data_IF_336443292109
#
_entry.id   IF_336443292109
#
_cell.length_a   1.000
_cell.length_b   1.000
_cell.length_c   1.000
_cell.angle_alpha   90.00
_cell.angle_beta   90.00
_cell.angle_gamma   90.00
#
_symmetry.space_group_name_H-M   'P 1'
#
loop_
_entity.id
_entity.type
_entity.pdbx_description
1 polymer ?
#
# COMPACT_ATOMS: atom_id res chain seq x y z
N UNK A 1 -10.51 -14.16 21.89
CA UNK A 1 -11.10 -14.32 20.80
C UNK A 1 -12.52 -13.94 20.81
N UNK A 2 -12.65 -12.77 20.20
CA UNK A 2 -14.33 -12.50 19.97
C UNK A 2 -15.46 -13.53 20.00
N UNK A 3 -16.24 -13.41 20.50
CA UNK A 3 -17.79 -14.70 20.16
C UNK A 3 -18.09 -14.27 18.74
N UNK A 4 -18.49 -15.42 18.57
CA UNK A 4 -18.98 -15.14 16.66
C UNK A 4 -20.21 -14.21 16.51
N UNK A 5 -20.74 -14.30 17.75
CA UNK A 5 -21.95 -13.33 17.90
C UNK A 5 -21.75 -11.70 17.63
N UNK A 6 -20.88 -11.49 18.65
CA UNK A 6 -20.14 -10.06 18.81
C UNK A 6 -19.31 -10.03 17.98
N UNK A 7 -18.67 -10.72 16.98
CA UNK A 7 -18.02 -10.54 15.57
C UNK A 7 -18.73 -10.23 14.44
N UNK A 8 -20.12 -10.51 14.48
CA UNK A 8 -20.79 -10.29 13.28
C UNK A 8 -21.43 -9.03 13.62
N UNK A 9 -21.64 -8.48 14.87
CA UNK A 9 -22.37 -7.14 15.25
C UNK A 9 -21.13 -6.23 14.52
N UNK A 10 -19.70 -6.40 14.97
CA UNK A 10 -18.86 -6.01 14.39
C UNK A 10 -18.81 -5.52 13.20
N UNK A 11 -18.81 -6.80 12.26
CA UNK A 11 -18.76 -6.52 10.66
C UNK A 11 -20.03 -5.62 9.94
N UNK A 12 -21.28 -5.62 10.87
CA UNK A 12 -22.14 -4.79 10.33
C UNK A 12 -21.86 -3.49 10.42
N UNK A 13 -21.71 -2.96 11.99
CA UNK A 13 -21.24 -1.99 12.69
C UNK A 13 -19.70 -1.36 10.92
N UNK A 14 -19.01 -2.28 10.73
CA UNK A 14 -17.72 -1.84 9.81
C UNK A 14 -18.38 -1.13 9.02
N UNK A 15 -18.88 -2.44 8.10
CA UNK A 15 -20.06 -1.81 6.73
C UNK A 15 -20.92 -0.78 7.01
N UNK A 16 -22.02 -0.68 7.51
CA UNK A 16 -22.40 0.10 7.87
C UNK A 16 -21.77 1.94 7.76
N UNK A 17 -20.62 1.74 8.50
CA UNK A 17 -19.82 3.30 8.81
C UNK A 17 -18.71 3.18 7.09
N UNK A 18 -18.87 2.45 6.63
CA UNK A 18 -18.22 2.67 5.18
C UNK A 18 -19.38 2.85 4.54
N UNK A 19 -20.78 2.13 4.40
CA UNK A 19 -22.30 3.15 3.56
C UNK A 19 -22.12 4.54 3.97
N UNK A 20 -22.02 4.95 5.33
CA UNK A 20 -22.23 6.24 5.66
C UNK A 20 -21.25 7.32 5.22
N UNK A 21 -19.61 6.75 5.48
CA UNK A 21 -18.70 7.69 4.75
C UNK A 21 -18.62 7.89 3.10
N UNK A 22 -19.31 6.53 2.03
CA UNK A 22 -19.68 6.69 1.24
C UNK A 22 -20.83 7.69 0.56
N UNK A 23 -21.61 8.29 1.78
CA UNK A 23 -22.57 8.66 1.51
C UNK A 23 -22.08 9.87 1.55
N UNK A 24 -21.37 10.58 2.68
CA UNK A 24 -20.86 12.12 2.66
C UNK A 24 -20.00 12.37 1.91
N UNK A 25 -18.80 11.22 1.16
CA UNK A 25 -18.36 12.01 0.25
C UNK A 25 -19.13 12.16 -0.89
N UNK A 26 -20.48 11.45 -1.48
CA UNK A 26 -21.16 11.94 -2.17
C UNK A 26 -21.45 13.25 -2.20
N UNK A 27 -22.07 13.71 -0.76
CA UNK A 27 -22.55 14.79 -0.95
C UNK A 27 -21.23 16.28 -1.53
N UNK A 28 -20.05 15.80 -1.02
CA UNK A 28 -18.91 16.50 -1.04
C UNK A 28 -18.56 16.69 -2.85
N UNK A 29 -18.99 15.65 -3.59
CA UNK A 29 -18.49 15.89 -4.90
C UNK A 29 -19.73 16.03 -5.60
N UNK A 30 -21.00 16.53 -5.41
CA UNK A 30 -22.08 16.97 -5.66
C UNK A 30 -22.34 18.20 -5.24
N UNK A 31 -21.62 18.80 -4.51
CA UNK A 31 -21.36 20.40 -3.74
C UNK A 31 -20.05 21.00 -4.81
N UNK A 32 -19.07 19.81 -4.61
CA UNK A 32 -17.90 20.28 -6.05
C UNK A 32 -18.18 20.77 -7.32
N UNK A 33 -19.43 19.79 -7.76
CA UNK A 33 -20.39 20.08 -9.20
C UNK A 33 -20.70 21.21 -9.28
N UNK A 34 -21.94 21.10 -8.30
CA UNK A 34 -23.07 22.16 -8.25
C UNK A 34 -22.35 23.52 -8.55
N UNK A 35 -21.17 23.66 -7.67
CA UNK A 35 -20.45 24.73 -7.96
C UNK A 35 -19.47 25.19 -9.31
N UNK A 36 -19.65 24.14 -10.24
CA UNK A 36 -19.17 24.04 -11.25
C UNK A 36 -17.21 23.67 -11.02
N UNK A 37 -16.91 23.86 -9.92
CA UNK A 37 -15.49 22.92 -9.69
C UNK A 37 -14.83 22.07 -10.19
N UNK A 38 -15.50 20.81 -10.89
CA UNK A 38 -14.77 19.62 -11.85
C UNK A 38 -14.46 20.00 -12.26
N UNK A 39 -14.12 21.27 -13.25
CA UNK A 39 -12.93 21.56 -14.49
C UNK A 39 -11.67 22.00 -13.46
N UNK A 40 -11.67 22.16 -12.31
CA UNK A 40 -10.23 22.78 -11.46
C UNK A 40 -9.94 22.22 -10.52
N UNK A 41 -10.59 20.76 -10.20
CA UNK A 41 -10.38 20.54 -9.00
C UNK A 41 -10.07 19.19 -8.84
N UNK A 42 -8.57 18.37 -8.15
CA UNK A 42 -8.07 17.09 -8.12
C UNK A 42 -8.91 16.70 -7.14
N UNK A 43 -9.58 14.97 -7.28
CA UNK A 43 -9.98 14.34 -6.29
C UNK A 43 -9.15 13.11 -5.75
N UNK A 44 -8.67 13.07 -4.85
CA UNK A 44 -7.79 12.00 -4.02
C UNK A 44 -8.90 10.69 -3.18
N UNK A 45 -8.97 10.01 -2.94
CA UNK A 45 -9.73 9.53 -1.77
C UNK A 45 -8.58 7.76 -1.89
N UNK A 46 -8.02 7.76 -0.91
CA UNK A 46 -7.20 7.16 -0.02
C UNK A 46 -7.79 6.53 1.23
N UNK A 47 -7.38 5.77 1.84
CA UNK A 47 -7.18 5.24 3.56
C UNK A 47 -5.76 5.50 4.24
N UNK A 48 -5.44 5.37 5.27
CA UNK A 48 -4.85 5.43 5.82
C UNK A 48 -3.98 4.35 6.27
N UNK A 49 -4.84 3.35 6.31
CA UNK A 49 -4.73 2.03 6.66
C UNK A 49 -5.60 1.00 5.98
N UNK A 50 -5.73 -0.25 5.77
CA UNK A 50 -6.37 -1.37 5.91
C UNK A 50 -7.08 -1.65 7.03
N UNK A 51 -8.00 -2.82 7.25
CA UNK A 51 -9.00 -3.05 8.52
C UNK A 51 -9.03 -4.51 8.57
N UNK A 52 -8.91 -5.71 9.45
CA UNK A 52 -8.64 -6.90 10.08
C UNK A 52 -10.56 -7.00 10.40
N UNK A 53 -11.45 -8.05 10.27
CA UNK A 53 -12.82 -8.13 10.43
C UNK A 53 -12.96 -9.69 11.10
N UNK A 54 -11.90 -9.77 11.69
CA UNK A 54 -11.68 -11.39 12.65
C UNK A 54 -10.54 -11.70 11.54
N UNK A 55 -9.79 -11.43 10.39
CA UNK A 55 -9.26 -12.66 9.64
C UNK A 55 -7.70 -12.75 10.57
N UNK A 56 -6.92 -13.96 10.65
CA UNK A 56 -5.83 -14.09 11.05
C UNK A 56 -6.14 -14.38 13.08
N UNK A 57 -7.80 -14.30 13.02
CA UNK A 57 -8.13 -14.10 14.40
C UNK A 57 -7.63 -12.66 15.44
N UNK A 58 -7.68 -11.75 14.42
CA UNK A 58 -7.59 -10.36 14.70
C UNK A 58 -8.58 -9.76 13.99
N UNK A 59 -8.51 -8.03 14.76
CA UNK A 59 -9.25 -7.08 14.85
C UNK A 59 -8.92 -5.80 14.82
N UNK A 60 -9.43 -4.87 13.89
CA UNK A 60 -9.12 -3.82 13.79
C UNK A 60 -7.29 -3.94 12.62
N UNK A 61 -6.56 -2.85 13.02
CA UNK A 61 -5.56 -2.51 12.09
C UNK A 61 -3.89 -3.12 12.90
N UNK A 62 -2.69 -2.22 13.23
CA UNK A 62 -2.11 -2.91 13.91
C UNK A 62 -1.02 -4.20 13.66
N UNK A 63 -0.82 -4.61 12.44
CA UNK A 63 0.18 -5.35 11.49
C UNK A 63 0.53 -5.11 10.60
N UNK A 64 1.78 -5.69 9.76
CA UNK A 64 2.23 -5.91 8.71
C UNK A 64 1.53 -6.94 7.29
N UNK A 65 -0.03 -7.51 7.81
CA UNK A 65 -0.98 -7.96 6.98
C UNK A 65 -1.26 -7.60 5.83
N UNK A 66 -1.21 -8.12 4.79
CA UNK A 66 -1.70 -7.26 3.65
C UNK A 66 -2.81 -6.58 3.88
N UNK A 67 -4.11 -7.60 4.83
CA UNK A 67 -5.32 -6.27 4.89
C UNK A 67 -5.12 -5.22 5.55
N UNK A 68 -4.02 -4.93 6.27
CA UNK A 68 -3.48 -3.79 6.91
C UNK A 68 -3.07 -2.96 5.99
N UNK A 69 -1.87 -2.84 5.48
CA UNK A 69 -1.34 -2.39 4.51
C UNK A 69 -1.66 -2.36 2.90
N UNK A 70 -2.36 -2.86 2.51
CA UNK A 70 -3.32 -2.98 0.98
C UNK A 70 -4.40 -1.88 1.31
N UNK A 71 -4.63 -0.40 1.07
CA UNK A 71 -5.35 0.61 1.27
C UNK A 71 -5.70 0.83 -0.60
N UNK A 72 -7.12 0.97 -0.33
CA UNK A 72 -7.58 1.86 -1.24
C UNK A 72 -6.93 3.43 -2.31
N UNK A 73 -6.69 3.44 -3.54
CA UNK A 73 -6.07 4.46 -3.87
C UNK A 73 -7.23 5.05 -5.22
N UNK A 74 -7.74 5.80 -5.57
CA UNK A 74 -8.30 6.13 -6.53
C UNK A 74 -8.20 7.84 -6.65
N UNK A 75 -7.56 8.50 -8.48
CA UNK A 75 -7.38 9.69 -7.95
C UNK A 75 -8.11 10.24 -9.33
N UNK A 76 -8.86 11.40 -9.39
CA UNK A 76 -9.38 11.97 -10.41
C UNK A 76 -9.07 13.65 -10.57
N UNK A 77 -9.13 14.12 -12.09
CA UNK A 77 -8.51 15.02 -12.16
C UNK A 77 -9.03 15.35 -13.61
N UNK A 78 -9.28 16.82 -13.94
CA UNK A 78 -9.87 17.07 -15.21
C UNK A 78 -8.97 16.67 -16.64
N UNK A 79 -9.05 16.38 -17.64
CA UNK A 79 -8.91 16.05 -18.73
C UNK A 79 -7.71 14.84 -18.83
N UNK A 80 -8.52 13.68 -17.87
CA UNK A 80 -7.80 12.57 -17.99
C UNK A 80 -7.93 11.91 -18.86
N UNK A 81 -6.70 11.63 -19.55
CA UNK A 81 -6.37 10.80 -20.64
C UNK A 81 -7.22 9.63 -20.40
N UNK A 82 -7.40 8.59 -19.66
CA UNK A 82 -7.88 7.43 -19.13
C UNK A 82 -8.89 6.97 -18.49
N UNK A 83 -9.91 8.41 -18.29
CA UNK A 83 -10.58 7.85 -17.05
C UNK A 83 -11.39 6.46 -16.75
N UNK A 84 -11.07 6.20 -15.74
CA UNK A 84 -12.07 4.83 -15.16
C UNK A 84 -11.16 3.68 -15.42
N UNK A 85 -9.63 3.72 -15.58
CA UNK A 85 -8.73 2.86 -15.74
C UNK A 85 -7.92 2.30 -14.14
N UNK A 86 -7.62 0.87 -14.39
CA UNK A 86 -7.33 0.51 -13.15
C UNK A 86 -5.81 -0.18 -13.53
N UNK A 87 -5.13 0.52 -12.45
CA UNK A 87 -4.30 -0.81 -12.47
C UNK A 87 -3.63 -1.91 -11.21
N UNK A 88 -2.99 -2.87 -11.64
CA UNK A 88 -2.11 -3.87 -10.25
C UNK A 88 -1.10 -3.10 -10.32
N UNK A 89 -0.39 -2.08 -10.56
CA UNK A 89 0.76 -1.93 -10.40
C UNK A 89 1.19 -1.30 -8.30
N UNK A 90 2.29 -2.11 -7.90
CA UNK A 90 2.71 -1.31 -6.96
C UNK A 90 2.99 -0.13 -6.44
N UNK A 91 2.11 0.66 -5.57
CA UNK A 91 2.07 2.25 -4.84
C UNK A 91 2.42 2.39 -4.06
N UNK A 92 3.03 3.31 -3.51
CA UNK A 92 2.43 3.83 -2.21
C UNK A 92 1.99 5.38 -1.65
N UNK A 93 1.75 5.12 -0.30
CA UNK A 93 0.72 6.76 0.11
C UNK A 93 2.20 7.95 -0.43
N UNK A 94 3.31 7.51 -0.07
CA UNK A 94 4.44 8.17 -0.48
C UNK A 94 4.59 9.24 -1.50
N UNK A 95 4.18 8.18 -2.99
CA UNK A 95 3.17 8.72 -4.12
C UNK A 95 2.31 9.84 -4.45
N UNK A 96 1.29 9.98 -3.26
CA UNK A 96 0.12 10.68 -3.22
C UNK A 96 0.64 12.10 -3.60
N UNK A 97 1.25 12.89 -2.57
CA UNK A 97 2.12 14.06 -2.53
C UNK A 97 3.50 14.43 -4.33
N UNK A 98 3.65 13.85 -3.87
CA UNK A 98 4.62 14.59 -5.70
C UNK A 98 3.53 13.95 -6.83
N UNK A 99 2.37 13.38 -6.80
CA UNK A 99 1.25 13.00 -7.50
C UNK A 99 0.17 14.68 -7.85
N UNK A 100 0.00 15.14 -6.83
CA UNK A 100 -0.33 16.56 -6.20
C UNK A 100 0.16 17.47 -6.92
N UNK A 101 1.24 17.60 -6.27
CA UNK A 101 2.20 19.14 -6.58
C UNK A 101 2.44 18.72 -8.51
N UNK A 102 2.63 17.77 -8.97
CA UNK A 102 3.15 17.78 -10.08
C UNK A 102 1.68 18.22 -10.99
N UNK A 103 0.60 18.00 -10.34
CA UNK A 103 -1.36 18.12 -11.40
C UNK A 103 -0.80 19.88 -10.98
N UNK A 104 -0.78 19.97 -9.63
CA UNK A 104 -0.58 21.53 -9.38
C UNK A 104 0.08 21.98 -10.14
N UNK A 105 0.96 21.46 -11.09
CA UNK A 105 2.29 22.81 -12.12
C UNK A 105 2.52 23.53 -10.65
N UNK A 106 2.97 22.46 -9.37
CA UNK A 106 4.07 23.33 -8.42
C UNK A 106 5.51 22.44 -7.91
N UNK A 107 6.20 23.87 -7.96
CA UNK A 107 7.77 23.35 -8.31
C UNK A 107 8.09 22.68 -6.68
N UNK A 108 8.49 21.26 -6.30
CA UNK A 108 8.86 20.67 -4.89
C UNK A 108 9.96 21.75 -4.58
N UNK A 109 9.81 21.76 -3.22
CA UNK A 109 11.07 22.47 -2.41
C UNK A 109 12.34 21.88 -2.18
N UNK A 110 12.24 20.60 -2.48
CA UNK A 110 13.32 19.19 -2.55
C UNK A 110 13.15 18.42 -3.26
N UNK A 111 14.09 17.76 -3.47
CA UNK A 111 13.80 15.58 -3.88
C UNK A 111 13.13 15.32 -2.95
N UNK A 112 11.75 14.58 -3.45
CA UNK A 112 10.78 14.14 -3.20
C UNK A 112 10.83 12.53 -2.45
N UNK A 113 10.71 11.94 -1.62
CA UNK A 113 11.13 10.43 -1.61
C UNK A 113 10.25 9.36 -2.68
N UNK A 114 8.77 9.97 -2.68
CA UNK A 114 7.95 9.24 -3.31
C UNK A 114 7.91 9.50 -4.98
N UNK A 115 7.19 8.90 -5.69
CA UNK A 115 7.24 8.87 -7.19
C UNK A 115 5.87 9.55 -7.48
N UNK A 116 6.38 10.32 -8.34
CA UNK A 116 4.34 11.09 -9.10
C UNK A 116 3.84 9.33 -9.86
N UNK A 117 2.62 9.47 -9.71
CA UNK A 117 1.67 8.66 -10.46
C UNK A 117 1.27 9.10 -11.84
N UNK A 118 1.73 9.67 -12.11
CA UNK A 118 0.92 10.72 -13.30
C UNK A 118 1.92 9.70 -14.75
N UNK A 119 2.82 9.31 -14.64
CA UNK A 119 3.35 8.58 -16.06
C UNK A 119 2.36 7.03 -15.93
N UNK A 120 1.80 6.66 -14.61
CA UNK A 120 1.29 5.81 -14.58
C UNK A 120 -0.40 5.56 -14.51
N UNK A 121 -1.11 6.85 -14.36
CA UNK A 121 -2.01 7.37 -14.62
C UNK A 121 -2.78 7.41 -15.98
N UNK A 122 -1.32 7.34 -16.78
CA UNK A 122 -1.43 8.11 -18.20
C UNK A 122 -1.25 6.68 -19.25
N UNK A 123 -0.75 5.86 -18.19
CA UNK A 123 -0.47 4.65 -18.99
C UNK A 123 -0.01 3.61 -17.83
N UNK A 124 -1.85 3.19 -17.63
CA UNK A 124 -1.63 2.32 -16.39
C UNK A 124 -1.30 0.67 -16.54
N UNK A 125 -0.84 0.54 -17.24
CA UNK A 125 -0.40 -0.92 -17.87
C UNK A 125 1.50 -0.99 -18.05
N UNK A 126 2.32 0.04 -17.75
CA UNK A 126 3.77 0.80 -17.42
C UNK A 126 3.90 -0.15 -16.67
N UNK A 127 5.53 -0.80 -17.05
CA UNK A 127 6.44 -1.46 -15.95
C UNK A 127 6.78 -0.62 -14.50
N UNK A 128 6.39 -0.69 -13.62
CA UNK A 128 6.77 0.53 -12.33
C UNK A 128 7.71 -0.29 -11.13
N UNK A 129 7.40 0.29 -9.80
CA UNK A 129 8.42 -0.03 -9.25
C UNK A 129 7.54 -2.02 -8.76
N UNK A 130 8.83 -2.41 -8.86
CA UNK A 130 8.69 -4.11 -8.45
C UNK A 130 8.78 -4.94 -6.92
N UNK A 131 9.03 -3.60 -6.12
CA UNK A 131 8.50 -3.69 -4.54
C UNK A 131 7.88 -2.70 -4.01
N UNK A 132 7.06 -2.42 -3.05
CA UNK A 132 6.62 -1.66 -2.01
C UNK A 132 6.95 -1.94 -0.48
N UNK A 133 7.43 -1.29 0.51
CA UNK A 133 7.57 -1.60 1.59
C UNK A 133 6.49 -0.38 2.89
N UNK A 134 6.50 -1.26 3.71
CA UNK A 134 5.78 -1.01 5.11
C UNK A 134 6.44 -1.69 6.39
N UNK A 135 6.13 -1.07 7.39
CA UNK A 135 6.99 -1.16 8.25
C UNK A 135 5.72 -1.12 10.18
N UNK A 136 5.87 -2.22 10.71
CA UNK A 136 5.11 -1.92 12.06
C UNK A 136 6.23 -2.41 13.14
N UNK A 137 6.03 -1.49 14.72
CA UNK A 137 6.39 -2.09 15.55
C UNK A 137 6.16 -3.35 16.04
N UNK A 138 6.11 -4.12 17.14
CA UNK A 138 5.85 -5.05 18.14
C UNK A 138 6.41 -5.18 18.72
N UNK A 139 5.68 -5.26 20.13
CA UNK A 139 6.39 -5.31 21.62
C UNK A 139 6.32 -7.00 21.51
N UNK A 140 7.16 -8.53 22.19
CA UNK A 140 7.08 -9.43 22.09
C UNK A 140 8.09 -9.74 23.38
N UNK A 141 7.49 -9.84 24.68
CA UNK A 141 8.26 -10.03 25.81
C UNK A 141 9.22 -8.94 26.16
N UNK A 142 8.49 -7.76 26.34
CA UNK A 142 9.72 -6.62 26.57
C UNK A 142 10.23 -6.43 25.42
N UNK A 143 10.77 -7.05 24.32
CA UNK A 143 11.75 -6.94 23.37
C UNK A 143 10.90 -5.55 22.41
N UNK A 144 11.22 -4.71 21.60
CA UNK A 144 10.67 -4.07 20.89
C UNK A 144 11.23 -4.72 19.31
N UNK A 145 10.65 -5.27 18.45
CA UNK A 145 10.68 -5.50 17.38
C UNK A 145 10.47 -4.40 15.83
N UNK A 146 10.89 -4.57 15.04
CA UNK A 146 10.46 -3.57 14.34
C UNK A 146 9.91 -4.65 12.86
N UNK A 147 8.87 -4.40 12.76
CA UNK A 147 8.40 -5.58 10.91
C UNK A 147 8.95 -4.58 10.00
N UNK A 148 9.60 -5.26 9.63
CA UNK A 148 10.24 -4.46 7.97
C UNK A 148 9.33 -5.52 7.05
N UNK A 149 8.51 -4.70 6.05
CA UNK A 149 7.93 -5.83 5.14
C UNK A 149 8.21 -5.19 3.65
N UNK A 150 8.27 -6.16 2.83
CA UNK A 150 8.67 -5.86 1.24
C UNK A 150 7.50 -6.57 0.92
N UNK A 151 6.62 -5.74 -0.02
CA UNK A 151 5.50 -6.17 -0.70
C UNK A 151 5.71 -5.95 -2.08
N UNK A 152 6.09 -7.73 -3.49
CA UNK A 152 6.33 -7.98 -4.88
C UNK A 152 5.10 -8.30 -5.49
N UNK A 153 4.23 -8.25 -6.36
CA UNK A 153 3.56 -8.66 -7.47
C UNK A 153 2.93 -10.11 -6.51
N UNK A 154 4.04 -10.90 -6.24
CA UNK A 154 2.79 -12.27 -5.81
C UNK A 154 3.92 -12.70 -4.81
N UNK A 155 4.16 -11.75 -3.42
CA UNK A 155 4.98 -12.28 -2.65
C UNK A 155 4.63 -11.02 -1.80
N UNK A 156 4.29 -11.55 -0.05
CA UNK A 156 4.60 -10.70 0.89
C UNK A 156 5.62 -11.16 2.10
N UNK A 157 6.69 -10.48 1.84
CA UNK A 157 7.70 -10.83 2.78
C UNK A 157 7.95 -9.74 4.17
N UNK A 158 8.18 -10.06 5.56
CA UNK A 158 8.61 -9.96 6.81
C UNK A 158 9.32 -9.96 7.47
N UNK A 159 10.53 -9.22 7.73
CA UNK A 159 11.55 -9.55 8.74
C UNK A 159 11.33 -8.86 9.89
N UNK A 160 11.00 -10.28 10.99
CA UNK A 160 11.10 -9.35 12.53
C UNK A 160 12.48 -9.06 12.82
N UNK A 161 12.74 -7.64 13.42
CA UNK A 161 14.24 -7.18 13.46
C UNK A 161 14.09 -6.62 14.48
N UNK A 162 15.15 -7.31 15.69
CA UNK A 162 15.04 -6.36 17.15
C UNK A 162 16.00 -4.41 17.14
N UNK A 163 14.95 -4.08 17.96
CA UNK A 163 15.40 -2.47 17.08
C UNK A 163 16.63 -2.20 17.99
N UNK A 164 17.00 -3.04 18.73
CA UNK A 164 18.26 -2.82 20.17
C UNK A 164 19.72 -4.07 19.35
N UNK A 165 19.46 -4.28 18.92
CA UNK A 165 20.11 -5.34 18.16
C UNK A 165 20.53 -5.50 16.75
N UNK A 166 19.08 -5.04 15.71
CA UNK A 166 19.70 -4.92 14.05
C UNK A 166 19.58 -6.30 13.48
N UNK A 167 19.05 -7.69 14.66
CA UNK A 167 18.91 -9.10 14.40
C UNK A 167 17.89 -9.35 13.43
N UNK A 168 17.82 -10.17 12.80
CA UNK A 168 16.35 -10.82 12.35
C UNK A 168 15.85 -12.00 13.12
N UNK A 169 14.97 -11.68 14.27
CA UNK A 169 14.36 -12.87 14.97
C UNK A 169 13.70 -13.92 14.44
N UNK A 170 12.55 -13.38 13.36
CA UNK A 170 11.45 -14.20 12.94
C UNK A 170 11.28 -13.69 11.07
N UNK A 171 10.93 -14.91 10.63
CA UNK A 171 10.56 -14.62 9.10
C UNK A 171 9.22 -15.04 8.68
N UNK A 172 8.32 -13.88 7.82
CA UNK A 172 7.16 -14.72 7.15
C UNK A 172 7.46 -14.36 5.81
N UNK A 173 7.07 -14.99 4.75
CA UNK A 173 6.33 -15.15 3.82
C UNK A 173 5.14 -15.83 3.45
N UNK A 174 4.46 -14.77 2.31
CA UNK A 174 3.41 -15.23 2.09
C UNK A 174 3.17 -15.50 0.26
N UNK A 175 2.89 -16.37 -0.28
CA UNK A 175 2.67 -16.38 -1.84
C UNK A 175 1.22 -15.98 -2.26
N UNK A 176 1.33 -14.81 -2.64
CA UNK A 176 0.10 -14.15 -3.23
C UNK A 176 -0.72 -15.04 -4.42
N UNK A 177 -0.01 -15.63 -4.81
CA UNK A 177 -0.43 -16.77 -6.53
C UNK A 177 -1.07 -17.63 -5.64
N UNK A 178 -0.97 -18.43 -4.54
CA UNK A 178 -2.48 -19.14 -4.35
C UNK A 178 -2.62 -19.17 -2.82
N UNK A 179 -1.91 -18.27 -2.04
CA UNK A 179 -2.79 -17.36 -0.43
C UNK A 179 -2.73 -16.15 -1.00
N UNK A 180 -4.29 -15.73 -1.53
CA UNK A 180 -4.16 -14.36 -1.45
C UNK A 180 -4.54 -14.07 0.57
N UNK A 181 -5.14 -14.59 1.27
CA UNK A 181 -5.57 -14.82 2.48
C UNK A 181 -4.23 -14.76 3.28
N UNK A 182 -2.75 -14.72 2.70
CA UNK A 182 -2.07 -15.50 4.27
C UNK A 182 -2.09 -16.20 5.26
N UNK A 183 -2.89 -17.45 4.75
CA UNK A 183 -2.99 -18.23 5.84
C UNK A 183 -2.14 -18.93 6.31
N UNK A 184 -0.74 -19.52 5.36
CA UNK A 184 0.48 -19.91 5.45
C UNK A 184 1.51 -19.26 5.63
N UNK A 185 2.34 -18.81 5.96
CA UNK A 185 4.14 -18.65 6.15
C UNK A 185 4.23 -20.01 5.56
N UNK A 186 5.11 -19.37 4.46
CA UNK A 186 5.83 -20.49 4.05
C UNK A 186 7.57 -20.09 4.13
N UNK A 187 8.04 -19.13 4.86
CA UNK A 187 9.16 -18.66 5.00
C UNK A 187 10.30 -20.17 5.25
N UNK A 188 9.61 -20.93 5.79
CA UNK A 188 10.54 -22.43 6.08
C UNK A 188 10.46 -23.61 5.24
N UNK A 189 9.54 -23.18 4.34
CA UNK A 189 9.59 -24.28 2.99
C UNK A 189 10.97 -23.94 1.89
N UNK A 190 11.50 -24.99 2.07
CA UNK A 190 13.12 -25.07 1.10
C UNK A 190 12.36 -24.91 0.07
N UNK A 191 11.24 -25.17 -0.62
CA UNK A 191 10.89 -24.67 -1.96
C UNK A 191 11.05 -23.52 -2.40
N UNK A 192 10.43 -22.29 -1.39
CA UNK A 192 10.42 -20.84 -1.65
C UNK A 192 11.69 -20.36 -1.24
N UNK A 193 12.86 -20.85 -0.53
CA UNK A 193 14.34 -20.42 -0.13
C UNK A 193 15.08 -19.36 -1.28
N UNK A 194 14.62 -19.56 -2.57
CA UNK A 194 14.89 -18.54 -3.49
C UNK A 194 14.01 -17.03 -3.59
N UNK A 195 12.75 -17.04 -3.18
CA UNK A 195 12.04 -15.96 -3.20
C UNK A 195 12.54 -15.69 -1.82
N UNK A 196 12.37 -16.23 -0.82
CA UNK A 196 12.75 -15.59 0.90
C UNK A 196 14.02 -14.67 0.61
N UNK A 197 15.12 -15.36 0.20
CA UNK A 197 16.83 -14.70 -0.28
C UNK A 197 16.32 -13.39 -0.96
N UNK A 198 15.63 -13.62 -2.23
CA UNK A 198 15.13 -12.15 -2.87
C UNK A 198 14.73 -11.57 -2.15
N UNK A 199 13.63 -11.35 -1.29
CA UNK A 199 12.78 -10.09 -1.07
C UNK A 199 13.78 -9.52 0.33
N UNK A 200 14.71 -10.58 0.98
CA UNK A 200 15.83 -10.21 2.37
C UNK A 200 16.64 -9.31 1.62
N UNK A 201 16.75 -9.59 0.48
CA UNK A 201 17.63 -8.64 -0.38
C UNK A 201 17.10 -7.92 -0.46
N UNK A 202 15.78 -7.63 -1.75
CA UNK A 202 14.99 -5.92 -1.75
C UNK A 202 15.21 -5.46 0.07
N UNK A 203 14.86 -6.05 0.44
CA UNK A 203 14.81 -5.68 1.79
C UNK A 203 15.81 -4.68 2.40
N UNK A 204 17.26 -5.57 2.31
CA UNK A 204 18.30 -4.45 2.66
C UNK A 204 18.83 -3.83 2.18
N UNK A 205 18.38 -3.61 0.64
CA UNK A 205 18.64 -2.82 -0.79
C UNK A 205 17.71 -1.27 -0.46
N UNK A 206 16.59 -1.89 0.07
CA UNK A 206 15.37 -0.67 0.82
C UNK A 206 14.42 0.25 -0.43
N UNK A 207 13.73 0.82 0.01
CA UNK A 207 13.14 1.80 -0.99
C UNK A 207 14.06 2.72 -1.71
N UNK A 208 14.88 3.46 -1.68
CA UNK A 208 15.79 4.36 -2.22
C UNK A 208 16.08 3.15 -3.63
N UNK A 209 16.80 2.72 -3.58
CA UNK A 209 17.08 1.64 -4.72
C UNK A 209 15.71 0.99 -5.53
N UNK A 210 14.73 0.84 -5.07
CA UNK A 210 13.55 0.82 -5.81
C UNK A 210 12.94 1.86 -6.57
N UNK A 211 13.64 3.66 -6.03
CA UNK A 211 12.82 4.57 -6.39
C UNK A 211 14.30 5.34 -7.52
N UNK A 212 15.39 4.56 -7.65
CA UNK A 212 16.00 4.99 -8.29
C UNK A 212 16.24 4.15 -9.80
N UNK A 213 15.80 2.80 -9.54
CA UNK A 213 15.59 2.49 -10.46
C UNK A 213 14.27 2.64 -11.47
N UNK A 214 12.94 3.24 -10.93
CA UNK A 214 11.99 3.40 -11.36
C UNK A 214 12.04 5.14 -12.55
N UNK A 215 13.02 5.67 -11.12
CA UNK A 215 13.41 6.93 -12.27
C UNK A 215 14.28 6.57 -13.66
N UNK A 216 15.30 5.77 -13.80
CA UNK A 216 15.68 5.28 -14.19
C UNK A 216 14.81 4.94 -15.98
N UNK A 217 13.98 4.00 -15.55
CA UNK A 217 13.11 3.30 -16.50
C UNK A 217 12.44 4.67 -17.27
N UNK A 218 11.63 5.03 -15.90
CA UNK A 218 10.90 6.85 -16.41
C UNK A 218 11.66 7.61 -17.63
N UNK A 219 13.10 7.52 -17.09
CA UNK A 219 14.19 8.54 -18.30
C UNK A 219 14.16 8.28 -19.46
N UNK A 220 14.17 6.75 -20.06
CA UNK A 220 14.50 5.99 -20.58
C UNK A 220 13.37 6.15 -22.01
N UNK A 221 11.96 6.30 -21.45
CA UNK A 221 10.93 6.56 -22.18
C UNK A 221 10.89 7.64 -22.45
N UNK A 222 11.45 8.76 -21.86
CA UNK A 222 11.48 10.42 -22.16
C UNK A 222 12.92 10.76 -23.56
N UNK A 223 13.16 9.42 -24.25
CA UNK A 223 14.22 9.55 -25.32
C UNK A 223 13.56 8.83 -26.35
#
# INVERSE_FOLDING_TARGET
>A
PIPLLEGDQLRHGYLASISFADSLVGQVLEKVSALGLDDNTVVVIWSDHGYKLGDHGGWAKHSTVELDIHIPLMIRFPNMKVPGARTSALVESVDIYPTLIELASIDPPHVLEGASLLPLIEEPQRPWKEAVFAQYPRYVKRQLLMGETVRTQHYRYTAWVGNDTGETVAQELYDHTNDKIEAKNVAKNSEYRVELDRHEQLRKLGWRHIREKLDEMISQDSI
#
